data_IF_907919212250
#
_entry.id   IF_907919212250
#
_cell.length_a   1.000
_cell.length_b   1.000
_cell.length_c   1.000
_cell.angle_alpha   90.00
_cell.angle_beta   90.00
_cell.angle_gamma   90.00
#
_symmetry.space_group_name_H-M   'P 1'
#
loop_
_entity.id
_entity.type
_entity.pdbx_description
1 polymer ?
#
# COMPACT_ATOMS: atom_id res chain seq x y z
N UNK A 1 -25.55 -6.12 6.95
CA UNK A 1 -24.30 -4.38 7.01
C UNK A 1 -22.85 -4.61 6.32
N UNK A 2 -22.91 -4.79 5.26
CA UNK A 2 -21.47 -5.48 4.64
C UNK A 2 -21.26 -5.03 2.81
N UNK A 3 -20.74 -3.95 2.78
CA UNK A 3 -20.08 -3.96 1.94
C UNK A 3 -18.91 -3.41 1.96
N UNK A 4 -17.90 -4.50 2.91
CA UNK A 4 -16.19 -5.08 2.70
C UNK A 4 -15.89 -4.13 1.29
N UNK A 5 -15.23 -3.60 1.06
CA UNK A 5 -14.82 -3.23 -0.33
C UNK A 5 -13.96 -4.43 -0.73
N UNK A 6 -14.65 -4.29 -2.52
CA UNK A 6 -13.83 -5.81 -2.91
C UNK A 6 -12.47 -5.64 -3.26
N UNK A 7 -11.94 -6.91 -3.26
CA UNK A 7 -10.67 -6.82 -3.40
C UNK A 7 -10.36 -5.86 -4.87
N UNK A 8 -10.67 -5.72 -5.95
CA UNK A 8 -10.48 -4.27 -6.87
C UNK A 8 -10.19 -3.06 -6.32
N UNK A 9 -11.30 -2.89 -5.06
CA UNK A 9 -11.56 -1.77 -4.89
C UNK A 9 -10.60 -1.41 -3.76
N UNK A 10 -10.21 -2.40 -2.92
CA UNK A 10 -8.96 -2.39 -2.21
C UNK A 10 -7.99 -1.70 -3.23
N UNK A 11 -6.98 -2.74 -4.03
CA UNK A 11 -6.20 -2.52 -4.77
C UNK A 11 -6.36 -1.10 -5.71
N UNK A 12 -7.50 -0.61 -6.18
CA UNK A 12 -7.52 0.92 -6.85
C UNK A 12 -7.30 2.15 -5.58
N UNK A 13 -7.69 1.61 -4.09
CA UNK A 13 -7.27 2.88 -3.10
C UNK A 13 -5.51 2.36 -2.94
N UNK A 14 -5.69 1.30 -2.83
CA UNK A 14 -3.33 1.32 -3.00
C UNK A 14 -2.88 2.32 -3.99
N UNK A 15 -3.32 1.84 -5.19
CA UNK A 15 -3.15 2.53 -6.32
C UNK A 15 -2.69 3.89 -6.00
N UNK A 16 -4.06 4.36 -6.01
CA UNK A 16 -4.17 5.72 -5.69
C UNK A 16 -3.73 6.37 -4.66
N UNK A 17 -3.17 5.55 -3.36
CA UNK A 17 -2.31 6.56 -2.57
C UNK A 17 -0.94 6.45 -2.94
N UNK A 18 -0.05 5.36 -3.55
CA UNK A 18 0.84 5.32 -4.05
C UNK A 18 1.13 6.22 -5.05
N UNK A 19 0.15 6.68 -6.11
CA UNK A 19 0.36 7.60 -6.82
C UNK A 19 0.28 9.14 -6.12
N UNK A 20 -0.22 8.84 -5.48
CA UNK A 20 -0.61 10.79 -4.38
C UNK A 20 0.20 10.82 -3.87
N UNK A 21 1.63 9.52 -3.01
CA UNK A 21 2.36 9.43 -2.44
C UNK A 21 2.65 9.21 -0.57
N UNK A 22 1.29 8.82 -0.69
CA UNK A 22 0.77 8.84 0.47
C UNK A 22 1.04 7.28 0.96
N UNK A 23 1.40 6.41 0.09
CA UNK A 23 2.09 5.11 0.53
C UNK A 23 3.05 5.21 -0.20
N UNK A 24 4.08 4.36 0.30
CA UNK A 24 5.82 3.88 0.09
C UNK A 24 5.27 2.34 0.07
N UNK A 25 6.38 1.99 -1.59
CA UNK A 25 6.79 0.35 -1.67
C UNK A 25 8.21 0.55 -1.46
N UNK A 26 8.59 -0.49 -0.44
CA UNK A 26 9.78 -1.05 -0.02
C UNK A 26 10.22 -2.24 -0.20
N UNK A 27 11.37 -2.25 -1.49
CA UNK A 27 11.44 -3.94 -1.55
C UNK A 27 12.75 -4.67 -0.73
N UNK A 28 12.89 -5.55 0.04
CA UNK A 28 13.70 -6.48 0.37
C UNK A 28 14.48 -6.80 -0.32
N UNK A 29 15.83 -6.91 -0.67
CA UNK A 29 16.29 -7.51 -1.64
C UNK A 29 16.86 -9.00 -0.57
N UNK A 30 17.04 -8.97 0.54
CA UNK A 30 17.47 -9.70 1.28
C UNK A 30 16.16 -10.99 1.33
N UNK A 31 15.18 -10.70 1.47
CA UNK A 31 14.21 -11.93 1.11
C UNK A 31 13.30 -11.41 0.32
N UNK A 32 13.82 -10.87 -0.63
CA UNK A 32 12.91 -10.82 -2.42
C UNK A 32 11.26 -10.40 -1.94
N UNK A 33 11.26 -9.53 -1.29
CA UNK A 33 9.70 -8.96 -0.51
C UNK A 33 9.50 -7.99 -1.00
N UNK A 34 8.22 -7.65 -1.31
CA UNK A 34 7.69 -5.75 -1.21
C UNK A 34 6.73 -5.74 0.06
N UNK A 35 7.01 -4.40 0.31
CA UNK A 35 6.14 -4.28 1.45
C UNK A 35 5.52 -2.60 0.69
N UNK A 36 4.11 -2.43 1.10
CA UNK A 36 3.33 -1.36 0.83
C UNK A 36 2.99 -0.87 2.29
N UNK A 37 3.54 0.45 2.64
CA UNK A 37 3.32 1.11 3.40
C UNK A 37 2.86 2.40 3.67
N UNK A 38 1.87 3.08 4.39
CA UNK A 38 1.88 4.55 4.21
C UNK A 38 2.92 5.28 5.13
N UNK A 39 3.46 6.61 4.01
CA UNK A 39 4.80 7.47 3.87
C UNK A 39 4.81 7.85 5.41
N UNK A 40 3.67 8.06 6.42
CA UNK A 40 3.91 8.24 7.43
C UNK A 40 4.71 7.43 8.80
N UNK A 41 4.54 5.90 8.13
CA UNK A 41 5.00 5.08 9.23
C UNK A 41 6.59 4.63 8.71
N UNK A 42 6.58 5.24 7.43
CA UNK A 42 8.50 5.06 7.04
C UNK A 42 8.83 6.03 7.43
N UNK A 43 8.37 6.89 8.07
CA UNK A 43 9.73 7.92 8.73
C UNK A 43 9.61 8.40 10.44
N UNK A 44 9.49 7.13 10.81
CA UNK A 44 9.71 6.76 12.48
C UNK A 44 10.53 5.59 12.56
#
# INVERSE_FOLDING_TARGET
GEHERSLEQKVADVKRQLQSGEAVLVWSELHETVNIMPKKQFRE
#
